data_IF_512863583086
#
_entry.id   IF_512863583086
#
_cell.length_a   1.000
_cell.length_b   1.000
_cell.length_c   1.000
_cell.angle_alpha   90.00
_cell.angle_beta   90.00
_cell.angle_gamma   90.00
#
_symmetry.space_group_name_H-M   'P 1'
#
loop_
_entity.id
_entity.type
_entity.pdbx_description
1 polymer ?
#
# COMPACT_ATOMS: atom_id res chain seq x y z
N UNK A 1 -28.63 11.47 64.97
CA UNK A 1 -27.82 12.79 64.66
C UNK A 1 -26.76 12.01 63.76
N UNK A 2 -27.14 11.07 62.62
CA UNK A 2 -25.87 10.19 62.02
C UNK A 2 -25.18 10.94 60.99
N UNK A 3 -23.88 10.91 61.02
CA UNK A 3 -22.96 11.75 59.68
C UNK A 3 -22.38 10.21 59.01
N UNK A 4 -23.44 10.85 57.92
CA UNK A 4 -22.45 9.80 57.06
C UNK A 4 -21.43 10.55 55.87
N UNK A 5 -20.31 9.79 55.90
CA UNK A 5 -19.01 9.95 55.65
C UNK A 5 -18.94 9.53 54.01
N UNK A 6 -18.92 10.48 52.96
CA UNK A 6 -19.09 9.61 51.84
C UNK A 6 -17.55 9.54 51.41
N UNK A 7 -17.15 8.63 50.82
CA UNK A 7 -15.51 8.22 50.94
C UNK A 7 -15.71 8.24 49.64
N UNK A 8 -15.31 9.19 48.53
CA UNK A 8 -15.15 9.61 47.19
C UNK A 8 -13.72 8.42 46.80
N UNK A 9 -13.92 7.39 46.26
CA UNK A 9 -12.54 6.45 45.74
C UNK A 9 -12.21 7.63 44.44
N UNK A 10 -10.78 8.27 44.41
CA UNK A 10 -9.97 8.39 43.28
C UNK A 10 -9.48 7.68 42.42
N UNK A 11 -10.33 7.33 41.39
CA UNK A 11 -9.33 6.56 39.96
C UNK A 11 -8.41 7.14 39.70
N UNK A 12 -7.23 6.65 40.34
CA UNK A 12 -5.48 6.79 39.70
C UNK A 12 -5.46 6.72 37.90
N UNK A 13 -5.92 7.61 37.41
CA UNK A 13 -5.99 7.38 35.66
C UNK A 13 -4.06 6.76 35.95
N UNK A 14 -3.79 5.38 35.82
CA UNK A 14 -2.28 5.24 35.26
C UNK A 14 -1.97 5.73 33.86
N UNK A 15 -1.56 6.81 33.69
CA UNK A 15 -1.34 6.89 32.23
C UNK A 15 -0.25 6.00 32.23
N UNK A 16 -0.25 5.39 30.75
CA UNK A 16 1.03 3.94 30.37
C UNK A 16 1.68 5.08 29.27
N UNK A 17 2.87 5.81 29.73
CA UNK A 17 4.03 5.73 28.77
C UNK A 17 4.35 4.79 28.42
N UNK A 18 4.21 4.79 26.97
CA UNK A 18 4.28 3.95 26.24
C UNK A 18 6.03 4.08 25.90
N UNK A 19 7.06 3.81 26.25
CA UNK A 19 8.56 4.07 26.01
C UNK A 19 8.33 3.24 24.92
N UNK A 20 8.86 3.54 24.12
CA UNK A 20 9.30 3.13 22.26
C UNK A 20 10.34 2.86 22.40
N UNK A 21 11.13 1.86 22.55
CA UNK A 21 12.50 1.49 22.46
C UNK A 21 13.03 2.75 21.63
N UNK A 22 13.74 3.42 21.83
CA UNK A 22 14.90 3.72 20.97
C UNK A 22 15.73 3.04 20.30
N UNK A 23 15.06 3.23 18.90
CA UNK A 23 16.02 2.48 17.76
C UNK A 23 17.18 2.73 17.66
N UNK A 24 18.52 2.42 18.18
CA UNK A 24 19.29 2.83 17.77
C UNK A 24 19.69 2.19 15.84
N UNK A 25 19.36 2.95 14.77
CA UNK A 25 20.16 2.42 14.24
C UNK A 25 21.72 2.80 13.75
N UNK A 26 22.37 1.44 13.98
CA UNK A 26 23.54 2.17 13.71
C UNK A 26 24.70 2.01 12.39
N UNK A 27 23.60 1.78 11.58
CA UNK A 27 23.60 1.88 10.03
C UNK A 27 23.21 2.91 8.89
N UNK A 28 22.38 3.83 10.07
CA UNK A 28 21.99 5.13 8.72
C UNK A 28 23.01 6.05 8.29
N UNK A 29 22.76 5.84 7.02
CA UNK A 29 24.25 6.59 6.27
C UNK A 29 22.99 8.35 6.09
N UNK A 30 23.78 9.01 6.38
CA UNK A 30 22.94 10.57 6.45
C UNK A 30 23.55 11.01 5.37
N UNK A 31 23.39 11.64 4.34
CA UNK A 31 24.20 12.50 3.21
C UNK A 31 23.79 13.83 3.27
N UNK A 32 23.97 14.82 3.79
CA UNK A 32 23.55 16.07 3.92
C UNK A 32 21.96 16.39 4.36
N UNK A 33 22.24 16.66 5.86
CA UNK A 33 21.22 17.17 6.35
C UNK A 33 21.64 18.12 6.84
N UNK A 34 20.55 19.21 7.22
CA UNK A 34 20.64 20.65 7.88
C UNK A 34 20.43 20.47 9.10
N UNK A 35 21.39 21.82 9.49
CA UNK A 35 21.80 21.61 11.19
C UNK A 35 20.30 21.73 12.08
N UNK A 36 19.91 20.80 12.95
CA UNK A 36 18.65 20.37 13.22
C UNK A 36 17.73 19.42 13.01
N UNK A 37 18.37 18.79 12.05
CA UNK A 37 17.61 17.39 11.51
C UNK A 37 17.55 16.35 12.68
N UNK A 38 16.99 16.12 13.10
CA UNK A 38 16.67 14.71 13.84
C UNK A 38 16.78 13.63 13.28
N UNK A 39 17.18 13.04 13.11
CA UNK A 39 17.43 11.62 12.60
C UNK A 39 16.58 10.58 13.14
N UNK A 40 16.02 10.65 14.67
CA UNK A 40 15.65 9.70 15.14
C UNK A 40 14.11 10.00 15.19
N UNK A 41 13.88 11.36 15.43
CA UNK A 41 12.65 11.78 15.76
C UNK A 41 12.28 11.29 13.72
N UNK A 42 12.85 11.55 12.58
CA UNK A 42 12.52 11.23 11.28
C UNK A 42 12.12 10.01 10.86
N UNK A 43 12.54 9.28 11.77
CA UNK A 43 13.20 7.73 11.64
C UNK A 43 11.37 7.19 12.81
N UNK A 44 11.44 7.71 13.71
CA UNK A 44 10.19 7.22 14.51
C UNK A 44 8.50 7.96 13.33
N UNK A 45 8.91 9.10 12.83
CA UNK A 45 7.99 9.74 12.08
C UNK A 45 7.77 8.81 10.54
N UNK A 46 8.27 8.07 10.23
CA UNK A 46 8.27 7.22 9.16
C UNK A 46 7.79 5.86 9.43
N UNK A 47 8.03 5.14 10.57
CA UNK A 47 7.65 4.23 11.39
C UNK A 47 5.98 4.07 11.80
N UNK A 48 5.54 5.78 12.13
CA UNK A 48 4.19 5.98 12.54
C UNK A 48 2.97 6.46 11.55
N UNK A 49 3.74 6.58 10.12
CA UNK A 49 3.59 7.15 8.88
C UNK A 49 2.42 6.60 8.11
N UNK A 50 0.86 6.86 8.83
CA UNK A 50 -0.37 6.56 7.60
C UNK A 50 -0.84 6.97 6.40
N UNK A 51 -0.14 8.05 6.26
CA UNK A 51 -0.52 8.65 5.45
C UNK A 51 -0.54 8.27 3.60
N UNK A 52 0.33 7.55 3.40
CA UNK A 52 0.45 6.53 2.42
C UNK A 52 -0.66 5.85 2.09
N UNK A 53 -1.23 4.70 3.17
CA UNK A 53 -2.41 4.02 2.95
C UNK A 53 -3.70 4.96 3.21
N UNK A 54 -3.60 6.41 3.71
CA UNK A 54 -5.41 7.05 3.88
C UNK A 54 -4.76 6.98 2.71
N UNK A 55 -3.94 8.10 1.56
CA UNK A 55 -3.98 8.39 0.64
C UNK A 55 -4.76 7.75 -0.04
N UNK A 56 -4.70 6.40 -0.30
CA UNK A 56 -5.59 5.55 -1.61
C UNK A 56 -7.06 5.22 -0.49
N UNK A 57 -7.43 5.05 0.71
CA UNK A 57 -8.76 5.50 1.31
C UNK A 57 -9.32 6.99 1.26
N UNK A 58 -8.65 8.17 0.95
CA UNK A 58 -8.54 9.78 0.66
C UNK A 58 -9.19 9.41 -1.03
N UNK A 59 -8.43 8.74 -1.64
CA UNK A 59 -8.89 8.45 -3.07
C UNK A 59 -10.51 8.17 -3.30
N UNK A 60 -10.47 7.26 -2.50
CA UNK A 60 -12.27 6.61 -2.38
C UNK A 60 -13.34 7.52 -2.60
N UNK A 61 -13.27 8.98 -1.43
CA UNK A 61 -13.85 10.22 -0.98
C UNK A 61 -13.76 11.15 -2.14
N UNK A 62 -13.11 11.34 -2.99
CA UNK A 62 -13.47 12.70 -4.15
C UNK A 62 -13.30 11.69 -5.74
N UNK A 63 -13.95 12.88 -6.39
CA UNK A 63 -14.52 12.52 -7.71
C UNK A 63 -13.12 13.17 -8.38
N UNK A 64 -12.80 12.34 -9.46
CA UNK A 64 -11.61 12.49 -10.18
C UNK A 64 -12.21 11.19 -11.71
N UNK A 65 -11.08 11.75 -12.60
CA UNK A 65 -11.10 11.04 -14.00
C UNK A 65 -9.49 10.35 -13.75
N UNK A 66 -9.83 9.41 -14.38
CA UNK A 66 -8.78 8.24 -14.43
C UNK A 66 -8.56 7.45 -16.04
N UNK A 67 -7.34 7.20 -16.14
CA UNK A 67 -6.78 6.21 -17.39
C UNK A 67 -6.15 4.92 -16.76
N UNK A 68 -6.70 3.98 -17.09
CA UNK A 68 -6.06 2.69 -16.66
C UNK A 68 -5.31 1.88 -17.98
N UNK A 69 -4.58 1.66 -17.62
CA UNK A 69 -3.86 0.26 -18.71
C UNK A 69 -3.04 -0.86 -18.06
N UNK A 70 -3.84 -1.80 -18.29
CA UNK A 70 -3.54 -3.18 -17.39
C UNK A 70 -3.38 -3.83 -18.91
N UNK A 71 -2.06 -5.08 -19.12
CA UNK A 71 -1.44 -5.92 -19.99
C UNK A 71 -1.12 -7.25 -18.97
N UNK A 72 -1.37 -7.81 -19.38
CA UNK A 72 -0.81 -9.31 -18.77
C UNK A 72 -0.03 -10.11 -20.25
N UNK A 73 0.60 -10.90 -19.40
CA UNK A 73 2.21 -11.24 -20.03
C UNK A 73 1.74 -12.96 -20.60
N UNK A 74 2.25 -13.15 -21.10
CA UNK A 74 2.53 -14.82 -21.48
C UNK A 74 3.93 -15.13 -20.51
N UNK A 75 4.51 -16.46 -21.17
CA UNK A 75 5.64 -16.47 -20.61
C UNK A 75 6.84 -16.38 -21.40
N UNK A 76 6.65 -15.73 -22.69
CA UNK A 76 7.73 -15.10 -23.42
C UNK A 76 7.70 -13.73 -23.06
N UNK A 77 6.79 -12.83 -22.10
CA UNK A 77 6.91 -11.60 -21.99
C UNK A 77 5.84 -11.04 -22.71
N UNK A 78 5.16 -11.63 -23.89
CA UNK A 78 4.07 -11.06 -24.97
C UNK A 78 3.04 -10.56 -24.14
N UNK A 79 2.41 -9.39 -24.86
CA UNK A 79 0.97 -8.94 -24.14
C UNK A 79 -0.04 -10.18 -24.35
N UNK A 80 -0.42 -11.16 -23.48
CA UNK A 80 -1.80 -11.55 -24.02
C UNK A 80 -2.93 -11.51 -24.41
N UNK A 81 -3.46 -10.24 -23.17
CA UNK A 81 -4.71 -9.87 -22.93
C UNK A 81 -4.29 -8.23 -22.67
N UNK A 82 -5.32 -7.28 -22.72
CA UNK A 82 -5.04 -5.92 -22.00
C UNK A 82 -5.98 -5.60 -22.14
N UNK A 83 -6.22 -4.54 -21.20
CA UNK A 83 -7.51 -3.66 -20.74
C UNK A 83 -6.99 -2.15 -21.06
N UNK A 84 -7.30 -1.27 -21.73
CA UNK A 84 -7.63 0.62 -21.71
C UNK A 84 -8.69 0.66 -21.24
N UNK A 85 -8.80 1.62 -20.08
CA UNK A 85 -10.22 2.20 -19.80
C UNK A 85 -9.91 3.50 -19.15
N UNK A 86 -10.90 4.41 -19.44
CA UNK A 86 -11.25 6.01 -18.85
C UNK A 86 -12.12 5.89 -18.32
N UNK A 87 -11.97 6.06 -17.00
CA UNK A 87 -13.73 6.42 -16.11
C UNK A 87 -13.50 7.84 -15.26
N UNK A 88 -14.69 8.10 -14.83
CA UNK A 88 -14.89 9.00 -13.91
C UNK A 88 -15.00 8.41 -12.74
N UNK A 89 -14.20 8.46 -11.37
CA UNK A 89 -15.26 8.57 -10.33
C UNK A 89 -16.47 9.15 -9.49
N UNK A 90 -17.40 9.17 -9.49
CA UNK A 90 -18.69 10.17 -8.98
C UNK A 90 -18.49 9.14 -7.49
N UNK A 91 -19.03 10.26 -6.59
CA UNK A 91 -19.26 10.19 -5.52
C UNK A 91 -20.90 10.69 -4.80
N UNK A 92 -21.40 9.97 -3.92
CA UNK A 92 -22.81 11.07 -3.25
C UNK A 92 -22.27 9.94 -2.30
N UNK A 93 -22.84 10.77 -0.66
CA UNK A 93 -23.77 9.61 0.25
C UNK A 93 -23.29 8.67 0.78
N UNK A 94 -21.84 8.95 0.75
CA UNK A 94 -20.55 8.34 1.10
C UNK A 94 -20.32 7.47 0.26
N UNK A 95 -21.35 7.32 -0.98
CA UNK A 95 -21.24 5.88 -1.36
C UNK A 95 -20.08 6.17 -3.17
N UNK A 96 -19.26 5.64 -4.21
CA UNK A 96 -18.66 5.53 -4.85
C UNK A 96 -19.21 4.59 -5.78
N UNK A 97 -18.45 5.01 -7.49
CA UNK A 97 -19.20 3.98 -8.55
C UNK A 97 -18.01 5.13 -9.81
N UNK A 98 -17.67 4.35 -10.63
CA UNK A 98 -16.82 4.48 -11.58
C UNK A 98 -17.78 4.42 -12.59
N UNK A 99 -17.96 5.41 -13.56
CA UNK A 99 -18.47 5.65 -15.11
C UNK A 99 -17.44 5.21 -16.06
N UNK A 100 -17.39 4.13 -16.77
CA UNK A 100 -16.55 4.58 -17.65
C UNK A 100 -16.89 5.05 -18.75
N UNK A 101 -15.89 5.79 -19.75
CA UNK A 101 -16.22 6.81 -20.95
C UNK A 101 -15.47 6.06 -22.07
N UNK A 102 -14.28 5.69 -21.74
CA UNK A 102 -13.69 4.35 -22.88
C UNK A 102 -13.19 3.29 -22.19
N UNK A 103 -13.44 2.05 -23.17
CA UNK A 103 -12.70 1.20 -23.04
C UNK A 103 -12.62 0.25 -23.84
N UNK A 104 -11.19 -0.25 -23.95
CA UNK A 104 -11.18 -1.02 -25.15
C UNK A 104 -10.15 -2.29 -24.59
N UNK A 105 -10.45 -3.79 -24.91
CA UNK A 105 -9.30 -4.82 -24.58
C UNK A 105 -9.15 -6.13 -25.89
N UNK A 106 -7.97 -6.00 -25.37
CA UNK A 106 -7.54 -7.24 -26.31
C UNK A 106 -7.76 -8.69 -25.65
N UNK A 107 -7.58 -9.66 -26.44
CA UNK A 107 -7.30 -11.14 -26.05
C UNK A 107 -8.38 -11.68 -25.32
N UNK A 108 -8.27 -12.30 -24.15
CA UNK A 108 -9.06 -13.04 -23.41
C UNK A 108 -9.19 -13.11 -22.16
N UNK A 109 -9.21 -11.11 -21.87
CA UNK A 109 -8.99 -10.69 -20.59
C UNK A 109 -10.50 -10.52 -19.83
N UNK A 110 -11.74 -10.66 -20.23
CA UNK A 110 -12.88 -11.04 -19.69
C UNK A 110 -13.17 -12.40 -20.47
N UNK A 111 -14.16 -13.40 -19.27
CA UNK A 111 -14.78 -14.30 -19.85
C UNK A 111 -16.27 -13.95 -20.60
N UNK A 112 -16.80 -15.23 -20.85
CA UNK A 112 -18.56 -14.75 -21.57
C UNK A 112 -19.72 -14.57 -20.80
N UNK A 113 -19.25 -14.18 -19.20
CA UNK A 113 -20.08 -13.57 -17.86
C UNK A 113 -19.70 -12.04 -17.73
N UNK A 114 -18.39 -12.12 -18.19
CA UNK A 114 -18.11 -9.99 -18.31
C UNK A 114 -17.20 -10.63 -16.90
N UNK A 115 -16.65 -11.17 -16.48
CA UNK A 115 -16.45 -11.60 -15.57
C UNK A 115 -14.26 -11.34 -15.86
N UNK A 116 -13.64 -10.46 -15.40
CA UNK A 116 -11.82 -10.54 -15.71
C UNK A 116 -11.45 -11.69 -15.52
N UNK A 117 -10.44 -12.43 -16.13
CA UNK A 117 -10.06 -13.39 -16.69
C UNK A 117 -8.69 -14.13 -15.35
N UNK A 118 -8.40 -12.50 -14.82
CA UNK A 118 -6.71 -12.39 -14.04
C UNK A 118 -6.90 -12.00 -13.07
N UNK A 119 -6.59 -12.73 -11.82
CA UNK A 119 -6.38 -12.14 -10.64
C UNK A 119 -6.18 -10.63 -10.22
N UNK A 120 -4.75 -10.06 -11.11
CA UNK A 120 -4.05 -9.13 -11.31
C UNK A 120 -5.19 -8.16 -11.43
N UNK A 121 -5.92 -8.67 -12.33
CA UNK A 121 -6.63 -7.30 -12.80
C UNK A 121 -8.01 -7.20 -11.89
N UNK A 122 -8.43 -8.09 -11.01
CA UNK A 122 -9.40 -8.19 -10.55
C UNK A 122 -8.97 -7.06 -9.09
N UNK A 123 -7.94 -7.53 -8.59
CA UNK A 123 -7.49 -6.47 -7.84
C UNK A 123 -7.48 -5.34 -7.46
N UNK A 124 -6.86 -4.55 -9.00
CA UNK A 124 -6.88 -3.32 -9.13
C UNK A 124 -7.96 -3.10 -9.53
N UNK A 125 -8.85 -3.71 -9.98
CA UNK A 125 -10.57 -3.21 -10.04
C UNK A 125 -11.21 -2.73 -9.20
N UNK A 126 -11.04 -3.62 -8.46
CA UNK A 126 -12.08 -3.12 -6.95
C UNK A 126 -11.52 -1.51 -6.27
N UNK A 127 -10.42 -1.25 -6.60
CA UNK A 127 -9.79 0.19 -6.29
C UNK A 127 -10.23 1.13 -7.55
N UNK A 128 -9.82 0.96 -8.38
CA UNK A 128 -9.98 1.85 -9.54
C UNK A 128 -10.83 1.30 -10.78
N UNK A 129 -11.89 0.67 -11.23
CA UNK A 129 -12.55 0.33 -11.75
C UNK A 129 -13.81 -0.58 -11.74
N UNK A 130 -14.05 -0.19 -10.35
CA UNK A 130 -15.52 -0.81 -9.88
C UNK A 130 -16.64 -0.40 -10.38
N UNK A 131 -17.43 -0.50 -11.14
CA UNK A 131 -18.71 0.31 -11.95
C UNK A 131 -19.79 0.42 -11.02
N UNK A 132 -19.55 -0.89 -9.67
CA UNK A 132 -21.08 -0.76 -8.99
C UNK A 132 -21.09 0.09 -7.67
N UNK A 133 -21.79 0.52 -7.16
CA UNK A 133 -21.95 1.31 -6.07
C UNK A 133 -21.58 0.87 -4.27
N UNK A 134 -20.08 1.33 -4.36
CA UNK A 134 -19.55 0.84 -2.54
C UNK A 134 -20.05 1.58 -2.31
N UNK A 135 -20.56 1.89 -0.92
CA UNK A 135 -21.27 2.75 -0.04
C UNK A 135 -19.74 2.44 1.54
N UNK A 136 -19.50 3.39 2.28
CA UNK A 136 -18.98 3.37 3.26
C UNK A 136 -19.92 3.31 4.37
N UNK A 137 -20.16 1.83 5.00
CA UNK A 137 -20.66 1.75 6.48
C UNK A 137 -21.66 0.45 5.77
N UNK A 138 -21.57 -0.14 4.47
CA UNK A 138 -22.36 -1.00 4.03
C UNK A 138 -21.80 -2.34 4.66
N UNK A 139 -21.29 -2.71 5.53
CA UNK A 139 -20.74 -4.36 5.59
C UNK A 139 -22.12 -4.74 5.70
N UNK A 140 -22.88 -5.49 4.42
CA UNK A 140 -24.00 -5.99 4.72
C UNK A 140 -23.26 -7.46 4.66
N UNK A 141 -23.82 -7.75 5.76
CA UNK A 141 -24.27 -9.18 6.42
C UNK A 141 -24.78 -9.59 5.79
N UNK A 142 -25.13 -10.50 4.59
CA UNK A 142 -25.94 -11.48 4.58
C UNK A 142 -24.81 -11.90 3.03
N UNK A 143 -24.28 -12.92 3.28
CA UNK A 143 -24.20 -14.06 2.85
C UNK A 143 -23.90 -15.48 3.41
N UNK A 144 -24.75 -15.74 3.81
CA UNK A 144 -24.43 -17.19 3.85
C UNK A 144 -23.25 -18.11 3.67
N UNK A 145 -21.79 -17.81 3.64
CA UNK A 145 -20.67 -18.53 2.83
C UNK A 145 -19.79 -18.27 3.65
N UNK A 146 -18.96 -19.40 4.49
CA UNK A 146 -18.33 -19.03 5.21
C UNK A 146 -16.71 -19.22 4.00
N UNK A 147 -16.60 -19.92 3.11
CA UNK A 147 -15.95 -19.60 1.94
C UNK A 147 -15.46 -18.49 1.78
N UNK A 148 -16.66 -17.60 1.31
CA UNK A 148 -16.71 -16.32 0.36
C UNK A 148 -15.73 -15.41 1.44
N UNK A 149 -16.05 -15.63 2.84
CA UNK A 149 -15.72 -14.76 4.10
C UNK A 149 -14.23 -14.81 3.94
N UNK A 150 -13.50 -16.11 3.62
CA UNK A 150 -11.76 -16.37 4.04
C UNK A 150 -11.65 -16.12 2.79
N UNK A 151 -12.17 -16.09 1.61
CA UNK A 151 -11.43 -15.30 -0.06
C UNK A 151 -11.51 -13.86 0.16
N UNK A 152 -12.91 -13.17 0.57
CA UNK A 152 -12.69 -11.91 0.60
C UNK A 152 -12.16 -11.45 1.68
N UNK A 153 -11.52 -12.12 2.89
CA UNK A 153 -10.00 -11.73 3.95
C UNK A 153 -8.84 -11.91 3.40
N UNK A 154 -8.37 -12.64 2.41
CA UNK A 154 -7.25 -12.83 1.81
C UNK A 154 -7.27 -11.60 0.29
N UNK A 155 -8.23 -11.58 -0.19
CA UNK A 155 -8.00 -10.61 -1.13
C UNK A 155 -7.83 -9.34 -0.07
N UNK A 156 -8.54 -9.13 0.42
CA UNK A 156 -8.08 -7.32 1.33
C UNK A 156 -6.43 -7.83 2.23
N UNK A 157 -6.39 -8.73 2.85
CA UNK A 157 -4.78 -8.81 3.42
C UNK A 157 -3.53 -8.72 2.16
N UNK A 158 -3.91 -9.21 0.93
CA UNK A 158 -3.29 -8.89 -0.27
C UNK A 158 -3.45 -7.22 -0.84
N UNK A 159 -4.10 -6.84 -0.42
CA UNK A 159 -4.13 -5.18 -0.51
C UNK A 159 -4.02 -4.47 0.00
N UNK A 160 -3.73 -4.85 1.95
CA UNK A 160 -2.77 -4.27 2.50
C UNK A 160 -1.11 -4.86 2.44
N UNK A 161 -0.55 -5.98 1.90
CA UNK A 161 0.27 -5.79 1.33
C UNK A 161 0.82 -4.84 0.23
N UNK A 162 0.27 -4.80 -0.47
CA UNK A 162 0.52 -3.83 -1.96
C UNK A 162 0.32 -2.65 -1.58
N UNK A 163 -0.42 -2.34 -0.66
CA UNK A 163 -0.74 -0.98 -0.46
C UNK A 163 -0.11 0.09 0.48
N UNK A 164 0.21 -1.01 1.27
CA UNK A 164 0.93 -0.70 2.92
C UNK A 164 2.00 -1.44 3.08
N UNK A 165 3.43 -1.30 2.45
CA UNK A 165 4.31 -1.92 2.46
C UNK A 165 5.16 -1.29 4.05
N UNK A 166 5.78 -2.07 4.31
CA UNK A 166 6.74 -2.34 5.96
C UNK A 166 5.63 -2.31 7.21
N UNK A 167 4.88 -2.73 6.86
CA UNK A 167 3.26 -3.04 7.60
C UNK A 167 3.21 -4.26 7.75
N UNK A 168 2.98 -4.90 9.12
CA UNK A 168 2.53 -6.54 9.56
C UNK A 168 0.89 -6.20 8.72
N UNK A 169 0.63 -7.55 8.17
CA UNK A 169 -0.67 -7.58 7.27
C UNK A 169 -0.90 -9.21 8.00
N UNK A 170 -2.04 -9.02 9.16
CA UNK A 170 -2.00 -10.68 9.97
C UNK A 170 -2.85 -11.23 8.49
N UNK A 171 -2.89 -12.89 9.34
CA UNK A 171 -3.49 -13.73 7.90
C UNK A 171 -2.91 -14.26 6.82
N UNK A 172 -1.70 -13.92 6.20
CA UNK A 172 -0.96 -14.30 5.10
C UNK A 172 0.27 -14.94 6.19
N UNK A 173 0.12 -16.81 5.92
CA UNK A 173 0.57 -17.52 6.37
C UNK A 173 2.43 -17.00 5.85
N UNK A 174 3.45 -17.27 6.77
CA UNK A 174 5.02 -17.07 6.88
C UNK A 174 5.13 -15.64 6.16
N UNK A 175 4.21 -15.15 6.01
CA UNK A 175 4.88 -13.34 5.31
C UNK A 175 4.77 -12.65 6.80
N UNK A 176 4.26 -12.59 8.10
CA UNK A 176 3.08 -11.25 8.91
C UNK A 176 4.45 -11.08 9.89
N UNK A 177 5.34 -12.03 10.05
CA UNK A 177 6.70 -10.94 11.01
C UNK A 177 8.01 -10.60 9.78
N UNK A 178 7.81 -10.61 8.70
CA UNK A 178 8.99 -10.36 7.49
C UNK A 178 8.44 -9.02 6.75
N UNK A 179 7.26 -8.50 7.53
CA UNK A 179 7.21 -6.78 6.86
C UNK A 179 7.25 -5.83 7.93
N UNK A 180 7.44 -6.23 9.40
CA UNK A 180 7.74 -5.28 10.07
C UNK A 180 9.12 -4.84 10.11
N UNK A 181 9.47 -3.82 9.18
CA UNK A 181 10.99 -3.74 8.38
C UNK A 181 11.25 -2.86 10.06
N UNK A 182 10.25 -2.21 10.68
CA UNK A 182 10.91 -1.54 11.75
C UNK A 182 11.17 -2.65 13.45
N UNK A 183 10.92 -3.49 12.95
CA UNK A 183 10.85 -4.43 14.70
C UNK A 183 12.55 -4.88 14.85
N UNK A 184 12.89 -5.23 15.55
CA UNK A 184 14.33 -5.50 15.99
C UNK A 184 14.48 -6.71 15.11
N UNK A 185 14.22 -7.47 15.13
CA UNK A 185 14.61 -8.88 14.77
C UNK A 185 14.53 -8.32 13.08
N UNK A 186 14.11 -7.54 12.58
CA UNK A 186 13.89 -7.25 10.84
C UNK A 186 15.06 -6.33 10.43
N UNK A 187 15.21 -5.18 11.73
CA UNK A 187 15.89 -4.51 11.25
C UNK A 187 17.45 -5.01 11.24
N UNK A 188 18.50 -5.93 11.50
CA UNK A 188 19.10 -6.44 11.45
C UNK A 188 19.19 -6.87 9.43
N UNK A 189 18.12 -7.22 9.36
CA UNK A 189 18.34 -7.61 7.30
C UNK A 189 18.57 -6.42 6.61
N UNK A 190 18.07 -5.15 7.16
CA UNK A 190 18.41 -3.91 6.47
C UNK A 190 19.52 -2.71 6.34
N UNK A 191 20.04 -2.33 5.23
CA UNK A 191 20.31 -0.58 5.21
C UNK A 191 19.38 0.61 4.94
N UNK A 192 19.06 1.22 6.37
CA UNK A 192 18.59 2.57 5.73
C UNK A 192 19.57 3.59 5.14
N UNK A 193 19.01 4.87 4.96
CA UNK A 193 20.09 5.83 4.53
C UNK A 193 18.79 7.31 4.07
N UNK A 194 19.06 8.34 4.29
CA UNK A 194 18.30 9.23 3.84
C UNK A 194 19.33 10.36 3.17
N UNK A 195 18.93 10.62 2.27
CA UNK A 195 19.62 11.49 1.21
C UNK A 195 18.35 13.21 1.18
N UNK A 196 19.31 13.81 0.85
CA UNK A 196 18.28 15.24 0.15
C UNK A 196 18.71 15.28 -1.01
N UNK A 197 17.79 15.25 -2.18
CA UNK A 197 17.55 15.25 -3.48
C UNK A 197 16.06 16.12 -4.17
N UNK A 198 16.54 16.71 -5.02
CA UNK A 198 15.00 17.29 -5.85
C UNK A 198 14.43 16.52 -6.57
N UNK A 199 13.29 16.14 -6.38
CA UNK A 199 12.15 15.66 -7.68
C UNK A 199 12.14 16.30 -9.13
N UNK A 200 11.80 15.46 -9.48
CA UNK A 200 11.63 15.92 -11.21
C UNK A 200 10.47 17.00 -11.82
N UNK A 201 9.62 17.37 -10.29
CA UNK A 201 8.96 18.83 -10.10
C UNK A 201 10.18 19.85 -10.11
N UNK A 202 11.34 19.39 -9.28
CA UNK A 202 12.37 20.71 -8.78
C UNK A 202 11.93 20.94 -6.97
N UNK A 203 11.07 19.89 -6.53
CA UNK A 203 10.68 19.95 -4.88
C UNK A 203 11.62 19.14 -4.57
N UNK A 204 12.42 20.35 -3.12
CA UNK A 204 13.36 20.01 -2.08
C UNK A 204 12.85 18.54 -1.32
N UNK A 205 13.43 17.32 -1.59
CA UNK A 205 12.57 15.97 -1.11
C UNK A 205 13.94 15.78 0.57
N UNK A 206 13.79 15.00 1.37
CA UNK A 206 14.52 14.18 2.07
C UNK A 206 14.07 12.38 1.14
N UNK A 207 14.69 11.96 0.86
CA UNK A 207 14.73 10.51 0.38
C UNK A 207 15.30 9.34 1.20
N UNK A 208 14.48 8.88 1.77
CA UNK A 208 14.30 7.87 3.08
C UNK A 208 14.45 6.25 2.05
N UNK A 209 15.45 5.66 2.00
CA UNK A 209 15.80 4.54 1.51
C UNK A 209 15.93 3.40 2.43
N UNK A 210 15.36 2.04 1.97
CA UNK A 210 15.42 0.89 3.08
C UNK A 210 15.76 -0.13 1.68
N UNK A 211 16.64 -1.00 2.03
CA UNK A 211 17.37 -2.04 1.28
C UNK A 211 17.77 -2.82 1.90
N UNK A 212 17.67 -4.10 1.77
CA UNK A 212 18.28 -5.64 1.72
C UNK A 212 19.80 -5.52 1.93
N UNK A 213 20.26 -6.34 2.91
CA UNK A 213 21.85 -6.34 2.92
C UNK A 213 22.29 -7.09 2.23
N UNK A 214 23.32 -7.11 1.48
CA UNK A 214 24.28 -8.28 1.15
C UNK A 214 24.22 -9.60 1.67
N UNK A 215 23.73 -10.78 0.84
CA UNK A 215 23.99 -12.00 1.77
C UNK A 215 23.06 -12.18 2.53
N UNK A 216 21.60 -11.86 2.70
CA UNK A 216 20.13 -12.11 3.41
C UNK A 216 19.78 -12.94 1.98
N UNK A 217 19.51 -14.10 2.82
CA UNK A 217 18.40 -15.38 2.22
C UNK A 217 17.09 -14.41 1.48
N UNK A 218 16.80 -14.82 0.42
CA UNK A 218 15.58 -14.30 -0.09
C UNK A 218 14.28 -14.40 0.53
N UNK A 219 14.29 -16.29 1.03
CA UNK A 219 13.27 -16.13 2.29
C UNK A 219 13.30 -15.52 3.45
N UNK A 220 14.07 -14.72 4.34
CA UNK A 220 14.57 -14.08 5.61
C UNK A 220 13.38 -13.21 5.48
N UNK A 221 13.36 -12.22 4.18
CA UNK A 221 12.48 -11.06 4.08
C UNK A 221 11.24 -10.91 2.80
N UNK A 222 10.60 -10.36 2.99
CA UNK A 222 9.19 -9.64 1.76
C UNK A 222 9.88 -8.72 1.14
N UNK A 223 9.85 -7.88 2.03
CA UNK A 223 10.56 -6.21 1.40
C UNK A 223 11.79 -6.56 0.99
N UNK A 224 12.43 -5.70 -0.25
CA UNK A 224 13.24 -5.76 -1.01
C UNK A 224 13.90 -4.90 -1.03
N UNK A 225 13.44 -3.50 -1.34
CA UNK A 225 13.33 -2.25 -1.16
C UNK A 225 12.06 -1.74 -1.09
N UNK A 226 12.39 0.02 -0.43
CA UNK A 226 11.49 0.88 -0.26
C UNK A 226 12.08 2.42 -0.57
N UNK A 227 11.60 3.38 -1.56
CA UNK A 227 11.85 4.47 -1.24
C UNK A 227 11.06 5.22 -1.52
N UNK A 228 11.23 6.36 -0.05
CA UNK A 228 9.92 7.16 0.04
C UNK A 228 10.54 8.49 -0.37
N UNK A 229 9.90 9.65 -0.77
CA UNK A 229 10.53 10.69 -0.66
C UNK A 229 9.25 11.85 -0.18
N UNK A 230 10.16 12.20 0.48
CA UNK A 230 9.40 12.92 1.70
C UNK A 230 9.46 14.67 1.19
N UNK A 231 8.33 15.54 0.77
CA UNK A 231 9.21 16.97 0.88
C UNK A 231 9.83 17.59 2.16
N UNK A 232 10.35 18.04 2.23
CA UNK A 232 11.51 18.95 3.16
C UNK A 232 10.29 20.19 4.02
N UNK A 233 9.52 20.67 3.14
CA UNK A 233 8.81 21.64 3.98
C UNK A 233 7.90 21.40 4.98
N UNK A 234 7.12 20.03 4.37
CA UNK A 234 6.40 19.59 5.57
C UNK A 234 6.01 18.08 5.96
N UNK A 235 7.05 17.31 5.74
CA UNK A 235 7.54 15.92 5.45
C UNK A 235 5.92 15.26 4.82
N UNK A 236 5.36 15.78 3.47
CA UNK A 236 4.39 15.05 3.34
C UNK A 236 5.31 14.33 2.43
N UNK A 237 4.44 12.67 1.87
CA UNK A 237 5.16 11.82 1.28
C UNK A 237 4.84 12.70 -0.42
N UNK A 238 5.17 12.87 -1.60
CA UNK A 238 5.10 13.05 -2.30
C UNK A 238 5.54 11.51 -3.54
N UNK A 239 6.39 10.74 -2.97
CA UNK A 239 6.49 9.20 -4.15
C UNK A 239 6.64 8.08 -3.39
N UNK A 240 6.71 6.82 -3.50
CA UNK A 240 6.96 6.00 -2.71
C UNK A 240 7.60 4.68 -3.89
N UNK A 241 8.67 4.24 -4.27
CA UNK A 241 8.67 2.97 -5.06
C UNK A 241 9.32 1.77 -3.94
N UNK A 242 8.57 0.83 -4.48
CA UNK A 242 8.92 -0.74 -3.90
C UNK A 242 8.89 -1.85 -4.01
N UNK A 243 9.67 -2.83 -4.01
CA UNK A 243 9.64 -3.82 -4.20
C UNK A 243 9.31 -5.37 -3.09
N UNK A 244 8.46 -6.01 -3.42
CA UNK A 244 8.01 -7.28 -2.76
C UNK A 244 8.11 -8.56 -3.36
N UNK A 245 8.85 -9.43 -2.65
CA UNK A 245 8.98 -10.45 -3.47
C UNK A 245 9.06 -11.47 -2.00
N UNK A 246 8.33 -12.81 -2.36
CA UNK A 246 8.66 -14.01 -1.69
C UNK A 246 8.79 -14.83 -2.41
N UNK A 247 9.00 -16.42 -2.15
CA UNK A 247 9.14 -17.71 -3.08
C UNK A 247 9.26 -18.45 -1.87
N UNK A 248 7.92 -19.16 -1.55
CA UNK A 248 7.40 -19.96 -0.12
C UNK A 248 6.64 -21.30 -1.31
N UNK A 249 6.59 -22.47 -0.73
CA UNK A 249 5.25 -23.13 -1.24
C UNK A 249 4.16 -22.81 -1.14
N UNK A 250 4.13 -22.00 -0.25
CA UNK A 250 2.23 -21.36 -0.76
C UNK A 250 2.41 -20.12 -1.29
N UNK A 251 3.17 -19.63 -1.51
CA UNK A 251 2.83 -18.17 -2.21
C UNK A 251 4.30 -18.01 -3.04
N UNK A 252 4.50 -17.61 -4.09
CA UNK A 252 5.67 -17.06 -4.81
C UNK A 252 5.10 -15.85 -5.86
N UNK A 253 5.63 -14.66 -5.37
CA UNK A 253 5.29 -13.49 -6.27
C UNK A 253 6.99 -12.37 -5.66
N UNK A 254 6.71 -11.62 -7.14
CA UNK A 254 7.61 -10.48 -6.98
C UNK A 254 7.11 -9.13 -7.65
N UNK A 255 6.63 -7.99 -7.24
CA UNK A 255 6.09 -7.19 -7.67
C UNK A 255 7.13 -5.90 -7.09
N UNK A 256 6.68 -4.98 -8.26
CA UNK A 256 7.46 -3.84 -7.92
C UNK A 256 5.87 -2.61 -7.90
N UNK A 257 6.10 -1.51 -7.41
CA UNK A 257 5.12 -0.61 -7.01
C UNK A 257 6.11 0.85 -7.20
N UNK A 258 5.58 1.63 -8.25
CA UNK A 258 5.95 3.00 -8.25
C UNK A 258 4.63 4.09 -7.86
N UNK A 259 4.24 4.53 -6.61
CA UNK A 259 3.27 5.41 -6.70
C UNK A 259 3.79 7.37 -6.76
N UNK A 260 3.26 8.11 -7.55
CA UNK A 260 3.53 9.46 -7.17
C UNK A 260 2.11 10.02 -6.82
N UNK A 261 2.67 10.82 -5.67
CA UNK A 261 1.48 11.43 -5.10
C UNK A 261 0.79 12.64 -5.62
N UNK A 262 -0.21 13.48 -5.53
CA UNK A 262 -0.59 15.06 -5.94
C UNK A 262 -1.63 15.19 -4.92
N UNK A 263 -1.64 16.95 -4.90
CA UNK A 263 -2.93 16.78 -4.00
C UNK A 263 -3.95 17.44 -4.83
N UNK A 264 -4.74 17.28 -4.45
CA UNK A 264 -6.25 17.19 -4.65
C UNK A 264 -7.18 18.47 -3.21
N UNK A 265 -6.95 19.75 -4.03
CA UNK A 265 -7.23 20.41 -2.62
C UNK A 265 -6.49 20.56 -1.46
N UNK A 266 -6.71 20.09 -0.36
CA UNK A 266 -6.09 19.87 1.05
C UNK A 266 -5.90 18.09 1.49
N UNK A 267 -5.91 17.74 0.15
CA UNK A 267 -5.92 16.20 0.56
C UNK A 267 -4.92 15.36 -0.30
N UNK A 268 -4.43 14.92 0.19
CA UNK A 268 -3.41 13.99 -0.88
C UNK A 268 -3.62 12.71 -1.05
N UNK A 269 -3.33 12.39 -2.35
CA UNK A 269 -4.03 11.11 -2.93
C UNK A 269 -2.46 10.53 -4.43
N UNK A 270 -2.81 9.27 -4.97
CA UNK A 270 -1.89 8.43 -5.21
C UNK A 270 -2.72 9.58 -6.30
N UNK A 271 -1.74 9.75 -7.78
CA UNK A 271 -1.70 10.85 -8.84
C UNK A 271 -1.29 9.71 -9.98
N UNK A 272 0.01 8.78 -9.92
CA UNK A 272 -0.12 8.00 -10.83
C UNK A 272 0.52 6.54 -9.77
N UNK A 273 0.04 5.30 -10.35
CA UNK A 273 0.16 4.16 -9.86
C UNK A 273 0.93 3.04 -10.77
N UNK A 274 2.20 3.20 -10.80
CA UNK A 274 2.53 1.69 -11.77
C UNK A 274 2.75 0.71 -10.99
N UNK A 275 2.14 -0.55 -11.53
CA UNK A 275 2.05 -2.06 -10.93
C UNK A 275 2.76 -2.83 -11.68
N UNK A 276 3.91 -3.76 -11.84
CA UNK A 276 4.58 -4.64 -12.44
C UNK A 276 4.84 -5.96 -11.45
N UNK A 277 4.56 -6.91 -11.76
CA UNK A 277 4.64 -8.08 -11.17
C UNK A 277 4.10 -9.59 -11.94
N UNK A 278 4.58 -10.74 -11.07
CA UNK A 278 4.64 -11.99 -11.43
C UNK A 278 3.92 -12.70 -9.88
N UNK A 279 2.51 -13.24 -9.82
CA UNK A 279 1.98 -13.61 -9.02
C UNK A 279 1.94 -15.28 -9.45
N UNK A 280 2.37 -16.44 -8.27
CA UNK A 280 1.82 -17.36 -8.36
C UNK A 280 0.88 -18.12 -7.14
N UNK A 281 -0.59 -18.33 -7.18
CA UNK A 281 -0.96 -18.42 -6.17
C UNK A 281 -1.69 -20.06 -5.58
N UNK A 282 -1.72 -20.81 -4.55
CA UNK A 282 -2.35 -21.99 -4.93
C UNK A 282 -3.11 -21.79 -5.75
N UNK A 283 -3.81 -23.11 -6.62
CA UNK A 283 -5.07 -22.97 -7.42
C UNK A 283 -4.97 -21.97 -8.54
N UNK A 284 -4.80 -21.13 -8.60
CA UNK A 284 -4.42 -20.03 -9.72
C UNK A 284 -3.20 -20.67 -11.12
N UNK A 285 -3.70 -20.45 -12.12
CA UNK A 285 -2.18 -19.85 -13.10
C UNK A 285 -1.56 -18.84 -12.64
N UNK A 286 -0.17 -19.09 -12.89
CA UNK A 286 0.69 -17.94 -12.79
C UNK A 286 0.39 -16.90 -13.33
N UNK A 287 0.29 -15.97 -12.66
CA UNK A 287 -0.07 -14.92 -13.89
C UNK A 287 1.61 -13.59 -13.91
N UNK A 288 1.68 -12.57 -15.14
CA UNK A 288 2.43 -11.94 -14.81
C UNK A 288 1.69 -11.09 -15.46
N UNK A 289 1.79 -9.62 -15.05
CA UNK A 289 1.09 -8.27 -15.29
C UNK A 289 1.82 -7.01 -14.99
N UNK A 290 1.36 -6.17 -16.27
CA UNK A 290 1.48 -4.70 -15.10
C UNK A 290 0.38 -4.11 -15.64
N UNK A 291 -0.26 -2.80 -14.64
CA UNK A 291 -1.25 -1.96 -14.62
C UNK A 291 -0.67 -0.11 -13.92
N UNK A 292 -1.18 0.20 -15.17
CA UNK A 292 -0.34 1.63 -14.74
C UNK A 292 -2.05 2.63 -14.69
N UNK A 293 -2.01 3.62 -13.75
CA UNK A 293 -3.01 3.90 -13.62
C UNK A 293 -2.69 5.10 -13.35
N UNK A 294 -3.53 6.60 -13.80
CA UNK A 294 -2.91 7.98 -13.33
C UNK A 294 -4.44 8.69 -13.15
N UNK A 295 -4.44 10.02 -12.47
CA UNK A 295 -5.49 10.33 -12.10
C UNK A 295 -5.33 11.55 -12.31
N UNK A 296 -6.34 12.41 -12.90
CA UNK A 296 -6.21 13.24 -13.70
C UNK A 296 -7.32 13.93 -12.75
N UNK A 297 -7.18 15.64 -12.51
CA UNK A 297 -8.44 16.24 -11.44
C UNK A 297 -9.20 17.74 -12.57
#
# INVERSE_FOLDING_TARGET
MFCLIQMQVLFAQTDTVYIYPIIHLDSVVIADSKSGFDVSDFILMVQNDTTFYQSFRTLRQVQYSSAANVRMFDKRGLTQASLNNKSLQQTANNCRWMVPFYQTTTGDFFDKKGDMNYYTAKMFSYIFLYVDTICSGNVSTQTNDKEISQLEKRKDQLKILIFNPGKPVEGIPFINNKLSIFDEGMMQYYNYSITSQRNEAGTECYVFSIKVKEGVKTGDVVLKEMITWFKKADFSIVARDYRLSTDNLVFDFDVTMQVKMIQLQNRIIPGMIHYSGTWNAPGKKRETGSVLITIDI
#
